data_IF_400701918644
#
_entry.id   IF_400701918644
#
_cell.length_a   1.000
_cell.length_b   1.000
_cell.length_c   1.000
_cell.angle_alpha   90.00
_cell.angle_beta   90.00
_cell.angle_gamma   90.00
#
_symmetry.space_group_name_H-M   'P 1'
#
loop_
_entity.id
_entity.type
_entity.pdbx_description
1 polymer ?
#
# COMPACT_ATOMS: atom_id res chain seq x y z
N UNK A 1 1.03 20.35 -24.07
CA UNK A 1 2.08 21.32 -24.29
C UNK A 1 2.85 21.02 -23.36
N UNK A 2 4.28 20.54 -23.62
CA UNK A 2 5.12 20.25 -22.38
C UNK A 2 5.84 21.83 -22.47
N UNK A 3 6.42 21.87 -21.01
CA UNK A 3 7.20 22.69 -20.49
C UNK A 3 8.51 22.46 -20.98
N UNK A 4 10.07 23.60 -20.85
CA UNK A 4 10.94 23.14 -21.12
C UNK A 4 11.75 21.95 -20.36
N UNK A 5 11.10 21.90 -19.34
CA UNK A 5 11.75 20.60 -18.32
C UNK A 5 10.59 19.09 -18.78
N UNK A 6 9.96 19.08 -19.72
CA UNK A 6 9.09 17.87 -20.22
C UNK A 6 8.42 17.71 -19.35
N UNK A 7 7.22 18.84 -18.54
CA UNK A 7 6.51 18.64 -17.44
C UNK A 7 5.11 19.03 -18.88
N UNK A 8 4.03 18.05 -18.35
CA UNK A 8 2.70 18.23 -18.75
C UNK A 8 1.50 18.65 -17.94
N UNK A 9 0.89 20.06 -17.75
CA UNK A 9 -0.46 19.97 -17.26
C UNK A 9 -1.24 19.51 -17.88
N UNK A 10 -2.57 18.79 -17.81
CA UNK A 10 -3.87 18.73 -18.05
C UNK A 10 -4.64 18.82 -17.19
N UNK A 11 -5.24 19.64 -17.64
CA UNK A 11 -7.16 20.13 -17.39
C UNK A 11 -7.72 19.17 -17.80
N UNK A 12 -9.06 18.11 -16.96
CA UNK A 12 -9.69 17.45 -17.32
C UNK A 12 -10.77 17.70 -16.36
N UNK A 13 -12.25 17.95 -17.17
CA UNK A 13 -13.63 18.25 -16.76
C UNK A 13 -14.17 16.79 -16.63
N UNK A 14 -14.53 15.91 -15.46
CA UNK A 14 -15.63 15.43 -15.22
C UNK A 14 -16.98 15.74 -14.86
N UNK A 15 -16.95 15.46 -13.51
CA UNK A 15 -18.32 15.99 -12.70
C UNK A 15 -17.64 17.32 -12.41
N UNK A 16 -16.62 17.22 -11.98
CA UNK A 16 -15.46 18.76 -11.52
C UNK A 16 -14.35 18.57 -11.96
N UNK A 17 -13.76 19.81 -12.16
CA UNK A 17 -12.44 20.31 -12.88
C UNK A 17 -11.23 19.64 -12.06
N UNK A 18 -10.53 18.84 -12.34
CA UNK A 18 -9.20 18.02 -12.02
C UNK A 18 -8.23 18.82 -13.00
N UNK A 19 -7.29 18.80 -12.31
CA UNK A 19 -5.79 19.54 -12.78
C UNK A 19 -4.84 18.52 -12.59
N UNK A 20 -4.04 17.80 -13.79
CA UNK A 20 -3.14 16.93 -13.13
C UNK A 20 -1.49 17.21 -13.91
N UNK A 21 -0.79 17.27 -12.56
CA UNK A 21 0.48 17.62 -13.73
C UNK A 21 1.51 16.13 -13.91
N UNK A 22 1.90 16.12 -14.85
CA UNK A 22 2.99 14.62 -15.33
C UNK A 22 4.02 15.23 -15.66
N UNK A 23 5.10 14.15 -15.52
CA UNK A 23 6.31 14.31 -16.40
C UNK A 23 6.76 13.11 -17.13
N UNK A 24 6.05 11.94 -17.17
CA UNK A 24 5.73 10.43 -17.23
C UNK A 24 5.04 11.01 -18.60
N UNK A 25 3.74 11.14 -18.86
CA UNK A 25 2.40 11.22 -19.37
C UNK A 25 2.36 12.51 -20.10
N UNK A 26 1.90 12.01 -21.34
CA UNK A 26 1.38 12.76 -22.41
C UNK A 26 0.05 13.49 -21.90
N UNK A 27 -0.66 14.81 -22.68
CA UNK A 27 -2.38 14.69 -22.63
C UNK A 27 -2.89 13.82 -23.09
N UNK A 28 -2.89 12.88 -23.70
CA UNK A 28 -3.03 12.03 -24.65
C UNK A 28 -4.25 11.02 -23.84
N UNK A 29 -5.72 10.75 -24.59
CA UNK A 29 -6.35 9.95 -24.30
C UNK A 29 -6.31 8.46 -23.79
N UNK A 30 -6.76 7.69 -22.93
CA UNK A 30 -6.22 6.31 -22.86
C UNK A 30 -7.80 6.11 -23.00
N UNK A 31 -8.02 4.65 -23.32
CA UNK A 31 -9.19 4.22 -23.39
C UNK A 31 -9.20 3.19 -21.86
N UNK A 32 -10.92 3.17 -21.42
CA UNK A 32 -10.80 2.80 -20.12
C UNK A 32 -11.88 1.80 -19.69
N UNK A 33 -12.42 0.88 -19.44
CA UNK A 33 -13.66 0.25 -19.29
C UNK A 33 -14.11 0.40 -17.40
N UNK A 34 -14.93 1.39 -18.05
CA UNK A 34 -15.99 1.80 -16.32
C UNK A 34 -16.79 0.41 -15.94
N UNK A 35 -16.19 -0.55 -15.03
CA UNK A 35 -16.77 -1.75 -14.20
C UNK A 35 -17.72 -1.22 -13.92
N UNK A 36 -18.39 -0.15 -13.88
CA UNK A 36 -19.50 -0.14 -13.12
C UNK A 36 -20.72 -0.03 -14.09
N UNK A 37 -20.52 0.66 -15.16
CA UNK A 37 -21.59 1.01 -16.36
C UNK A 37 -21.22 0.17 -17.71
N UNK A 38 -20.31 -0.69 -17.37
CA UNK A 38 -19.62 -1.59 -18.75
C UNK A 38 -19.63 -0.80 -20.11
N UNK A 39 -19.12 0.24 -20.21
CA UNK A 39 -19.26 1.17 -21.21
C UNK A 39 -17.49 1.49 -21.07
N UNK A 40 -17.39 1.47 -22.55
CA UNK A 40 -15.88 2.31 -22.82
C UNK A 40 -15.77 3.79 -22.18
N UNK A 41 -15.13 4.15 -21.75
CA UNK A 41 -14.76 5.69 -21.62
C UNK A 41 -13.47 6.01 -21.81
N UNK A 42 -13.31 7.06 -22.80
CA UNK A 42 -11.64 7.91 -22.78
C UNK A 42 -11.68 9.23 -21.75
N UNK A 43 -10.20 8.59 -20.89
CA UNK A 43 -9.98 9.15 -19.93
C UNK A 43 -8.69 9.72 -20.16
N UNK A 44 -8.01 11.34 -19.31
CA UNK A 44 -6.69 11.55 -20.35
C UNK A 44 -5.16 10.34 -19.37
N UNK A 45 -4.41 10.18 -20.31
CA UNK A 45 -3.60 9.25 -19.33
C UNK A 45 -3.08 9.14 -18.06
N UNK A 46 -2.87 10.62 -17.48
CA UNK A 46 -2.46 10.80 -16.32
C UNK A 46 -3.55 10.17 -15.27
N UNK A 47 -4.86 10.72 -15.46
CA UNK A 47 -5.52 10.30 -14.48
C UNK A 47 -5.82 8.91 -14.28
N UNK A 48 -5.81 7.85 -15.45
CA UNK A 48 -5.88 6.25 -15.64
C UNK A 48 -4.59 5.57 -14.59
N UNK A 49 -3.28 6.23 -14.81
CA UNK A 49 -2.35 5.92 -13.99
C UNK A 49 -2.45 6.19 -12.74
N UNK A 50 -2.25 7.37 -12.43
CA UNK A 50 -2.73 7.87 -10.78
C UNK A 50 -3.64 6.94 -10.43
N UNK A 51 -4.78 6.69 -10.98
CA UNK A 51 -5.92 6.01 -10.03
C UNK A 51 -5.33 4.52 -9.92
N UNK A 52 -4.85 4.06 -10.87
CA UNK A 52 -3.99 2.70 -10.89
C UNK A 52 -3.15 2.39 -9.53
N UNK A 53 -2.22 3.62 -9.62
CA UNK A 53 -1.30 3.57 -8.70
C UNK A 53 -2.07 4.16 -7.02
N UNK A 54 -2.44 4.71 -6.93
CA UNK A 54 -3.77 4.74 -6.15
C UNK A 54 -4.35 3.95 -5.06
N UNK A 55 -5.18 3.34 -6.33
CA UNK A 55 -5.64 1.94 -5.86
C UNK A 55 -4.80 0.75 -5.11
N UNK A 56 -3.19 0.93 -5.48
CA UNK A 56 -2.89 0.12 -4.66
C UNK A 56 -2.74 0.69 -3.36
N UNK A 57 -2.54 1.86 -2.86
CA UNK A 57 -2.08 2.83 -1.25
C UNK A 57 -3.23 2.00 -0.75
N UNK A 58 -5.09 2.67 -1.60
CA UNK A 58 -5.70 2.51 -0.69
C UNK A 58 -6.17 0.99 -0.59
N UNK A 59 -6.08 -0.28 -1.36
CA UNK A 59 -5.70 -1.70 -1.02
C UNK A 59 -4.99 -1.92 0.19
N UNK A 60 -3.69 -1.60 0.20
CA UNK A 60 -2.79 -1.16 1.41
C UNK A 60 -3.45 -1.10 2.86
N UNK A 61 -4.14 0.51 2.51
CA UNK A 61 -4.50 0.89 3.97
C UNK A 61 -5.99 -0.20 4.25
N UNK A 62 -6.31 -0.51 3.69
CA UNK A 62 -7.85 -1.33 3.52
C UNK A 62 -7.49 -2.32 4.24
N UNK A 63 -6.18 -3.74 3.83
CA UNK A 63 -5.74 -4.49 4.83
C UNK A 63 -5.29 -4.28 6.03
N UNK A 64 -4.75 -2.87 6.39
CA UNK A 64 -4.38 -3.04 7.59
C UNK A 64 -5.26 -2.45 8.41
N UNK A 65 -6.52 -1.95 8.16
CA UNK A 65 -7.65 -1.42 8.98
C UNK A 65 -8.67 -2.77 9.15
N UNK A 66 -8.20 -3.43 8.69
CA UNK A 66 -9.55 -5.37 8.77
C UNK A 66 -9.44 -5.72 9.92
N UNK A 67 -7.76 -5.70 10.52
CA UNK A 67 -7.17 -6.11 11.78
C UNK A 67 -6.53 -5.08 12.31
N UNK A 68 -7.09 -3.87 12.46
CA UNK A 68 -6.31 -3.00 13.19
C UNK A 68 -5.80 -3.47 14.25
N UNK A 69 -4.91 -2.79 15.33
CA UNK A 69 -4.59 -3.47 16.84
C UNK A 69 -4.33 -2.33 17.59
N UNK A 70 -4.95 -1.27 17.21
CA UNK A 70 -5.00 -0.05 17.77
C UNK A 70 -5.55 0.30 19.28
N UNK A 71 -5.18 0.04 20.14
CA UNK A 71 -5.02 -0.01 21.37
C UNK A 71 -5.27 1.63 22.11
N UNK A 72 -6.75 2.43 22.82
CA UNK A 72 -6.21 3.50 23.57
C UNK A 72 -5.27 3.64 24.35
N UNK A 73 -4.33 4.11 24.10
CA UNK A 73 -2.97 4.43 24.64
C UNK A 73 -2.47 6.17 24.42
N UNK A 74 -2.26 6.61 25.87
CA UNK A 74 -1.74 8.03 25.43
C UNK A 74 -0.80 8.50 25.24
N UNK A 75 -0.04 7.51 25.07
CA UNK A 75 1.37 7.30 24.42
C UNK A 75 1.40 7.23 23.24
N UNK A 76 1.95 8.45 22.52
CA UNK A 76 1.93 8.33 20.89
C UNK A 76 2.85 6.98 19.64
N UNK A 77 4.28 7.18 21.31
CA UNK A 77 5.46 6.63 20.20
C UNK A 77 4.75 4.45 20.44
N UNK A 78 4.08 4.09 21.47
CA UNK A 78 3.18 2.54 21.24
C UNK A 78 2.52 2.47 20.08
N UNK A 79 1.94 3.74 19.15
CA UNK A 79 0.85 3.36 18.51
C UNK A 79 1.79 3.35 16.83
N UNK A 80 2.81 4.08 16.57
CA UNK A 80 4.14 4.26 15.63
C UNK A 80 4.30 2.67 15.92
N UNK A 81 4.83 2.29 16.89
CA UNK A 81 5.93 0.46 17.10
C UNK A 81 4.77 -0.50 16.37
N UNK A 82 3.32 -0.20 16.92
CA UNK A 82 2.18 -1.23 16.75
C UNK A 82 2.05 -0.80 15.16
N UNK A 83 2.02 0.02 14.57
CA UNK A 83 1.54 0.54 13.21
C UNK A 83 2.57 0.13 12.53
N UNK A 84 4.07 0.41 12.58
CA UNK A 84 5.19 -0.32 11.98
C UNK A 84 4.84 -2.07 11.65
N UNK A 85 4.28 -2.71 13.03
CA UNK A 85 4.25 -4.37 13.28
C UNK A 85 3.04 -4.83 12.17
N UNK A 86 2.09 -3.60 12.15
CA UNK A 86 1.22 -3.79 10.88
C UNK A 86 1.77 -3.82 9.45
N UNK A 87 2.24 -2.76 9.22
CA UNK A 87 2.77 -2.65 8.27
C UNK A 87 3.62 -4.01 7.62
N UNK A 88 4.78 -4.54 8.73
CA UNK A 88 5.88 -5.65 7.94
C UNK A 88 5.04 -6.83 8.35
N UNK A 89 3.86 -6.89 9.02
CA UNK A 89 2.76 -8.29 8.51
C UNK A 89 2.19 -8.42 7.31
N UNK A 90 1.49 -7.12 6.93
CA UNK A 90 1.17 -6.92 5.72
C UNK A 90 1.93 -7.20 4.59
N UNK A 91 3.08 -6.80 5.06
CA UNK A 91 4.21 -6.67 4.12
C UNK A 91 4.90 -8.24 3.93
N UNK A 92 4.87 -9.08 4.64
CA UNK A 92 4.99 -10.24 5.44
C UNK A 92 4.72 -11.26 4.36
N UNK A 93 2.98 -10.95 4.38
CA UNK A 93 1.52 -11.64 4.13
C UNK A 93 1.70 -11.81 2.35
N UNK A 94 1.80 -10.52 1.79
CA UNK A 94 1.92 -10.04 0.29
C UNK A 94 3.01 -11.00 -0.44
N UNK A 95 4.16 -10.94 0.55
CA UNK A 95 5.03 -11.22 -0.41
C UNK A 95 5.24 -13.00 0.02
N UNK A 96 4.51 -13.30 0.71
CA UNK A 96 4.49 -15.13 0.86
C UNK A 96 3.58 -15.44 -0.39
N UNK A 97 2.26 -14.85 -0.08
CA UNK A 97 1.31 -14.53 -1.66
C UNK A 97 2.02 -14.47 -2.89
N UNK A 98 3.39 -13.68 -3.06
CA UNK A 98 4.09 -14.06 -4.37
C UNK A 98 5.13 -14.97 -4.29
N UNK A 99 5.72 -15.31 -3.21
CA UNK A 99 6.60 -16.63 -3.81
C UNK A 99 5.52 -17.41 -3.61
N UNK A 100 4.59 -18.07 -2.94
CA UNK A 100 4.10 -19.55 -3.07
C UNK A 100 2.62 -19.31 -3.72
N UNK A 101 2.39 -18.15 -4.86
CA UNK A 101 1.47 -18.30 -5.27
C UNK A 101 0.33 -18.45 -4.63
N UNK A 102 -0.01 -18.04 -3.89
CA UNK A 102 -1.06 -18.84 -2.25
C UNK A 102 -1.97 -18.00 -2.31
N UNK A 103 -3.63 -18.66 -2.02
CA UNK A 103 -4.59 -17.92 -2.36
C UNK A 103 -5.24 -17.29 -0.89
N UNK A 104 -4.12 -18.00 0.48
CA UNK A 104 -4.62 -17.52 1.53
C UNK A 104 -5.12 -15.86 1.86
N UNK A 105 -6.20 -16.17 2.68
CA UNK A 105 -6.57 -15.59 3.26
C UNK A 105 -5.63 -14.21 4.75
N UNK A 106 -5.75 -13.47 4.61
CA UNK A 106 -5.11 -12.51 5.70
C UNK A 106 -5.28 -12.92 7.09
N UNK A 107 -6.65 -13.37 7.37
CA UNK A 107 -7.15 -14.35 8.35
C UNK A 107 -6.08 -15.39 9.18
N UNK A 108 -6.02 -16.51 7.92
CA UNK A 108 -5.27 -17.11 7.95
C UNK A 108 -4.04 -17.88 8.11
N UNK A 109 -3.22 -16.67 7.53
CA UNK A 109 -1.92 -16.24 7.57
C UNK A 109 -1.60 -15.34 9.27
N UNK A 110 -2.13 -14.73 9.48
CA UNK A 110 -2.17 -14.29 10.82
C UNK A 110 -2.52 -15.55 11.61
N UNK A 111 -3.76 -16.21 11.62
CA UNK A 111 -3.74 -17.06 12.72
C UNK A 111 -2.70 -17.85 12.75
N UNK A 112 -2.00 -18.25 11.69
CA UNK A 112 -1.07 -19.41 11.60
C UNK A 112 0.44 -18.69 12.41
N UNK A 113 0.44 -17.55 12.27
CA UNK A 113 1.12 -16.85 13.15
C UNK A 113 1.47 -16.78 14.30
N UNK A 114 -0.20 -16.57 14.51
CA UNK A 114 -0.21 -16.45 16.34
C UNK A 114 -0.04 -18.01 16.79
N UNK A 115 -0.24 -18.90 15.64
CA UNK A 115 0.09 -20.30 16.38
C UNK A 115 1.31 -21.06 16.42
N UNK A 116 2.14 -19.78 15.65
CA UNK A 116 3.62 -20.71 15.89
C UNK A 116 4.26 -19.88 16.91
N UNK A 117 3.95 -19.72 17.91
CA UNK A 117 4.69 -18.91 18.56
C UNK A 117 6.67 -19.03 18.89
N UNK A 118 6.71 -20.03 18.94
CA UNK A 118 8.23 -20.84 19.17
C UNK A 118 8.75 -21.75 18.44
N UNK A 119 9.41 -21.51 17.65
CA UNK A 119 10.49 -21.81 17.16
C UNK A 119 11.59 -20.72 16.97
N UNK A 120 12.15 -20.87 18.10
CA UNK A 120 13.27 -19.69 18.71
C UNK A 120 14.08 -19.47 17.42
N UNK A 121 13.91 -17.87 17.25
CA UNK A 121 14.78 -17.76 16.29
C UNK A 121 16.20 -17.53 17.12
N UNK A 122 17.22 -17.83 16.96
CA UNK A 122 18.46 -17.93 17.15
C UNK A 122 18.86 -16.85 16.82
N UNK A 123 18.56 -15.59 17.39
CA UNK A 123 19.52 -14.45 16.94
C UNK A 123 20.75 -14.71 16.98
N UNK A 124 21.75 -14.84 16.56
CA UNK A 124 23.41 -14.81 16.82
C UNK A 124 24.12 -13.47 17.39
N UNK A 125 23.17 -12.73 17.62
CA UNK A 125 23.56 -11.77 18.61
C UNK A 125 24.02 -11.75 19.76
N UNK A 126 24.85 -12.08 20.53
CA UNK A 126 25.17 -11.77 22.22
C UNK A 126 25.26 -10.43 21.80
N UNK A 127 24.91 -10.00 22.79
CA UNK A 127 24.92 -8.58 23.17
C UNK A 127 25.45 -8.61 24.67
N UNK A 128 26.53 -8.11 24.31
CA UNK A 128 27.57 -7.64 25.94
C UNK A 128 27.28 -7.59 27.07
N UNK A 129 27.05 -8.22 27.68
CA UNK A 129 26.51 -8.02 29.43
C UNK A 129 27.74 -6.67 30.07
N UNK A 130 27.18 -5.94 29.87
CA UNK A 130 27.83 -4.64 30.26
C UNK A 130 27.70 -5.18 31.74
N UNK A 131 28.40 -5.70 32.47
CA UNK A 131 28.70 -5.54 34.34
C UNK A 131 28.41 -4.54 35.15
N UNK A 132 27.47 -4.51 35.65
CA UNK A 132 27.41 -3.61 36.92
C UNK A 132 28.50 -2.99 37.34
N UNK A 133 29.12 -1.75 38.07
CA UNK A 133 29.17 -1.53 38.92
C UNK A 133 28.02 -0.45 39.82
#
# INVERSE_FOLDING_TARGET
MHNRKNIVVTKWLDKREILFLSSEHDSNYKQTTSRRIRSVKYKPAPQVEYNKYMRAIDRHDQLLSYYSCEHKTMRWYKKVIIHIIQICLVNAFLLYRKINNSTIELYDFRKGLARSPNEKIHLPIQLPRHGGR
#
